data_IF_347289329594
#
_entry.id   IF_347289329594
#
_cell.length_a   1.000
_cell.length_b   1.000
_cell.length_c   1.000
_cell.angle_alpha   90.00
_cell.angle_beta   90.00
_cell.angle_gamma   90.00
#
_symmetry.space_group_name_H-M   'P 1'
#
loop_
_entity.id
_entity.type
_entity.pdbx_description
1 polymer ?
#
# COMPACT_ATOMS: atom_id res chain seq x y z
N UNK A 1 -4.53 12.47 -3.40
CA UNK A 1 -5.52 11.59 -2.75
C UNK A 1 -4.23 10.35 -2.55
N UNK A 2 -3.48 10.25 -0.97
CA UNK A 2 -2.35 9.10 -0.68
C UNK A 2 -3.29 8.16 -0.60
N UNK A 3 -2.57 7.02 -0.68
CA UNK A 3 -3.11 5.44 -0.84
C UNK A 3 -2.54 5.52 0.56
N UNK A 4 -3.55 4.34 1.37
CA UNK A 4 -3.38 4.27 2.93
C UNK A 4 -3.56 2.63 3.13
N UNK A 5 -2.58 1.92 3.69
CA UNK A 5 -2.50 0.82 4.32
C UNK A 5 -2.30 0.82 5.73
N UNK A 6 -3.27 -0.47 6.13
CA UNK A 6 -3.93 -0.07 7.52
C UNK A 6 -2.75 -1.35 8.01
N UNK A 7 -2.06 -1.25 9.27
CA UNK A 7 -1.62 -1.84 9.65
C UNK A 7 -2.14 -2.90 10.86
N UNK A 8 -2.30 -4.22 10.86
CA UNK A 8 -3.43 -5.00 11.63
C UNK A 8 -2.39 -5.88 12.12
N UNK A 9 -3.13 -6.66 13.69
CA UNK A 9 -2.58 -7.70 14.30
C UNK A 9 -2.48 -8.10 15.79
N UNK A 10 -2.66 -8.98 15.70
CA UNK A 10 -3.12 -9.66 17.09
C UNK A 10 -2.14 -8.82 18.26
N UNK A 11 -2.30 -8.66 19.39
CA UNK A 11 -1.86 -7.93 21.03
C UNK A 11 -0.40 -8.76 20.65
N UNK A 12 1.05 -8.05 20.97
CA UNK A 12 2.34 -8.40 21.31
C UNK A 12 3.14 -8.92 20.08
N UNK A 13 2.91 -8.58 18.71
CA UNK A 13 3.10 -9.20 17.52
C UNK A 13 4.36 -8.60 16.93
N UNK A 14 4.47 -7.55 17.67
CA UNK A 14 5.50 -5.84 16.91
C UNK A 14 4.79 -5.18 16.52
N UNK A 15 3.91 -5.00 16.14
CA UNK A 15 2.80 -3.48 15.57
C UNK A 15 3.51 -2.55 15.86
N UNK A 16 3.47 -1.93 17.45
CA UNK A 16 3.52 -0.60 17.31
C UNK A 16 5.47 -0.58 17.28
N UNK A 17 6.06 -1.54 17.20
CA UNK A 17 7.14 -1.24 17.39
C UNK A 17 7.47 -1.29 16.01
N UNK A 18 7.14 -1.50 14.85
CA UNK A 18 7.16 -1.40 13.58
C UNK A 18 6.71 0.07 13.54
N UNK A 19 5.32 0.18 13.65
CA UNK A 19 4.87 1.61 13.41
C UNK A 19 5.65 2.84 14.34
N UNK A 20 6.05 2.64 15.32
CA UNK A 20 7.20 3.52 15.68
C UNK A 20 8.27 3.43 14.86
N UNK A 21 9.22 2.53 14.01
CA UNK A 21 9.99 2.59 13.07
C UNK A 21 9.52 3.37 12.13
N UNK A 22 8.07 3.18 11.64
CA UNK A 22 7.96 3.90 10.70
C UNK A 22 7.61 5.50 10.75
N UNK A 23 6.98 5.28 11.79
CA UNK A 23 6.95 7.50 11.90
C UNK A 23 8.15 8.05 12.17
N UNK A 24 9.49 7.21 12.87
CA UNK A 24 10.46 8.01 13.17
C UNK A 24 11.27 7.96 11.83
N UNK A 25 11.24 6.97 11.08
CA UNK A 25 11.61 7.22 9.08
C UNK A 25 10.92 8.75 8.50
N UNK A 26 9.52 8.35 9.05
CA UNK A 26 8.70 9.86 8.52
C UNK A 26 8.76 10.95 9.08
N UNK A 27 9.37 10.85 10.15
CA UNK A 27 9.63 12.40 11.01
C UNK A 27 11.10 12.95 10.65
N UNK A 28 12.50 12.13 10.37
CA UNK A 28 13.05 11.74 9.81
C UNK A 28 13.18 12.96 8.25
N UNK A 29 12.54 12.07 7.48
CA UNK A 29 12.19 12.63 6.57
C UNK A 29 11.60 13.85 6.05
N UNK A 30 10.39 14.27 6.96
CA UNK A 30 10.08 15.51 7.15
C UNK A 30 10.75 16.19 7.94
N UNK A 31 11.57 16.21 8.23
CA UNK A 31 12.51 17.54 8.70
C UNK A 31 12.78 18.15 7.40
N UNK A 32 13.19 17.42 6.26
CA UNK A 32 13.80 17.64 5.20
C UNK A 32 12.58 18.82 3.90
N UNK A 33 11.08 18.17 4.19
CA UNK A 33 9.99 18.66 3.46
C UNK A 33 9.01 19.29 4.61
N UNK A 34 8.96 20.62 3.95
CA UNK A 34 7.54 21.31 4.35
C UNK A 34 6.95 20.91 4.08
N UNK A 35 5.78 21.02 4.98
CA UNK A 35 4.40 20.70 4.81
C UNK A 35 4.07 19.09 5.04
N UNK A 36 4.42 18.25 6.19
CA UNK A 36 4.20 17.35 6.44
C UNK A 36 3.34 17.03 7.75
N UNK A 37 1.93 16.70 7.91
CA UNK A 37 1.28 16.61 8.98
C UNK A 37 1.42 15.42 9.95
N UNK A 38 2.10 15.49 11.17
CA UNK A 38 1.71 14.53 11.46
C UNK A 38 0.61 14.37 12.87
N UNK A 39 -0.02 13.06 12.55
CA UNK A 39 -1.27 13.07 12.97
C UNK A 39 -1.23 11.86 13.90
N UNK A 40 -1.58 11.40 15.09
CA UNK A 40 -1.67 10.30 15.74
C UNK A 40 -2.51 9.15 14.77
N UNK A 41 -1.49 7.71 15.04
CA UNK A 41 -1.67 6.73 14.35
C UNK A 41 -1.12 6.63 12.86
N UNK A 42 -0.91 7.93 12.17
CA UNK A 42 -0.73 8.07 10.70
C UNK A 42 0.68 8.53 10.63
N UNK A 43 1.51 7.41 9.63
CA UNK A 43 2.67 7.65 9.29
C UNK A 43 3.32 8.09 7.45
N UNK A 44 3.22 8.66 7.15
CA UNK A 44 3.94 9.27 5.87
C UNK A 44 5.36 8.94 5.24
N UNK A 45 5.51 7.88 4.78
CA UNK A 45 6.82 7.54 4.56
C UNK A 45 6.95 7.37 3.05
N UNK A 46 8.47 8.34 2.82
CA UNK A 46 8.56 8.10 0.78
C UNK A 46 8.56 6.50 0.55
N UNK A 47 8.56 6.34 -0.27
CA UNK A 47 8.48 5.14 -1.19
C UNK A 47 9.50 5.11 -1.92
N UNK A 48 10.57 4.39 -1.70
CA UNK A 48 12.35 4.26 -1.60
C UNK A 48 12.34 3.91 -3.44
N UNK A 49 13.03 4.60 -4.35
CA UNK A 49 13.21 4.96 -5.68
C UNK A 49 14.23 5.61 -6.24
N UNK A 50 15.66 5.00 -6.41
CA UNK A 50 16.96 5.42 -6.67
C UNK A 50 16.72 6.08 -8.33
N UNK A 51 15.90 5.59 -8.88
CA UNK A 51 15.42 6.14 -10.35
C UNK A 51 15.28 7.67 -10.44
N UNK A 52 14.83 8.63 -8.84
CA UNK A 52 14.39 9.77 -9.32
C UNK A 52 15.86 10.63 -8.56
N UNK A 53 16.82 10.10 -7.92
CA UNK A 53 18.29 10.71 -7.26
C UNK A 53 18.80 10.50 -8.77
N UNK A 54 18.87 9.36 -9.83
CA UNK A 54 19.22 9.70 -10.92
C UNK A 54 19.33 10.41 -11.72
N UNK A 55 17.65 10.69 -11.86
CA UNK A 55 16.84 12.01 -12.80
C UNK A 55 17.41 13.52 -12.32
N UNK A 56 17.36 13.43 -10.94
CA UNK A 56 17.95 14.92 -10.52
C UNK A 56 18.95 15.46 -10.55
N UNK A 57 19.96 13.97 -10.57
CA UNK A 57 21.38 14.59 -11.09
C UNK A 57 21.30 14.57 -12.25
N UNK A 58 20.51 14.23 -13.28
CA UNK A 58 20.71 13.99 -14.67
C UNK A 58 20.28 15.93 -14.80
N UNK A 59 18.81 16.32 -14.64
CA UNK A 59 18.39 17.23 -14.26
C UNK A 59 18.79 18.64 -13.61
N UNK A 60 19.91 18.42 -13.16
CA UNK A 60 20.53 19.57 -11.66
C UNK A 60 18.82 19.81 -10.88
N UNK A 61 18.68 19.31 -9.84
CA UNK A 61 17.66 19.53 -9.77
C UNK A 61 18.00 20.17 -8.24
N UNK A 62 17.01 20.69 -8.12
CA UNK A 62 17.35 22.17 -6.54
C UNK A 62 16.68 20.75 -5.54
N UNK A 63 15.56 20.40 -5.76
CA UNK A 63 14.86 19.68 -5.02
C UNK A 63 14.55 17.99 -5.28
N UNK A 64 14.33 16.98 -4.36
CA UNK A 64 13.97 15.81 -5.00
C UNK A 64 12.71 15.50 -3.63
N UNK A 65 11.55 15.08 -4.88
CA UNK A 65 10.49 15.06 -4.13
C UNK A 65 10.11 13.13 -4.34
N UNK A 66 9.96 12.62 -3.43
CA UNK A 66 9.46 11.22 -3.31
C UNK A 66 8.04 11.20 -3.79
N UNK A 67 7.58 10.17 -4.42
CA UNK A 67 6.29 9.62 -3.47
C UNK A 67 5.72 8.92 -2.58
N UNK A 68 4.39 9.26 -1.78
CA UNK A 68 4.42 8.51 -0.23
C UNK A 68 3.69 7.81 -0.37
N UNK A 69 3.87 6.90 0.82
CA UNK A 69 2.88 6.23 1.09
C UNK A 69 2.82 6.15 2.62
N UNK A 70 1.19 6.29 2.97
CA UNK A 70 0.31 6.40 4.50
C UNK A 70 0.12 4.82 5.18
N UNK A 71 0.61 5.03 6.30
CA UNK A 71 0.46 3.76 6.87
C UNK A 71 -0.66 4.41 8.24
N UNK A 72 -1.26 3.72 8.44
CA UNK A 72 -2.55 3.67 9.53
C UNK A 72 -1.83 3.07 10.75
N UNK A 73 -1.43 2.80 11.68
CA UNK A 73 -2.04 2.04 12.78
C UNK A 73 -3.39 1.61 13.16
N UNK A 74 -3.63 0.79 13.15
CA UNK A 74 -5.19 0.30 13.72
C UNK A 74 -5.06 -0.06 14.79
N UNK A 75 -5.64 -0.05 16.14
CA UNK A 75 -5.41 -0.12 17.19
C UNK A 75 -5.77 -2.10 17.53
N UNK A 76 -4.79 -3.32 17.95
CA UNK A 76 -4.86 -4.17 17.46
C UNK A 76 -6.48 -5.13 17.81
N UNK A 77 -6.64 -5.74 17.07
CA UNK A 77 -8.25 -6.97 17.35
C UNK A 77 -8.36 -7.63 18.20
N UNK A 78 -8.78 -7.41 19.10
CA UNK A 78 -8.95 -9.24 20.09
C UNK A 78 -10.57 -9.63 19.25
N UNK A 79 -10.35 -11.09 20.04
CA UNK A 79 -11.40 -11.64 19.34
C UNK A 79 -12.99 -11.78 19.75
N UNK A 80 -13.58 -11.47 18.98
CA UNK A 80 -14.98 -10.92 19.49
C UNK A 80 -15.38 -9.60 19.17
N UNK A 81 -14.51 -8.59 18.60
CA UNK A 81 -14.58 -7.91 17.99
C UNK A 81 -15.65 -7.13 16.89
N UNK A 82 -16.47 -8.56 15.90
CA UNK A 82 -17.36 -8.25 15.36
C UNK A 82 -18.60 -8.31 16.05
N UNK A 83 -18.79 -8.91 17.49
CA UNK A 83 -20.02 -8.74 18.22
C UNK A 83 -19.88 -7.69 19.19
N UNK A 84 -18.91 -6.60 19.42
CA UNK A 84 -18.42 -5.85 20.11
C UNK A 84 -18.87 -4.45 20.37
N UNK A 85 -18.83 -3.89 21.18
CA UNK A 85 -19.80 -2.59 21.49
C UNK A 85 -18.27 -2.00 21.72
N UNK A 86 -18.62 -0.87 21.13
CA UNK A 86 -17.18 -0.39 21.39
C UNK A 86 -15.65 0.04 20.55
N UNK A 87 -14.98 -0.13 20.95
CA UNK A 87 -13.39 -0.68 20.51
C UNK A 87 -13.24 -1.67 19.04
N UNK A 88 -14.23 -2.28 19.11
CA UNK A 88 -13.70 -3.45 17.94
C UNK A 88 -14.63 -2.60 16.61
N UNK A 89 -15.65 -1.58 16.77
CA UNK A 89 -16.83 -1.07 15.88
C UNK A 89 -15.40 0.03 15.65
N UNK A 90 -14.88 0.76 16.19
CA UNK A 90 -14.13 1.62 15.76
C UNK A 90 -12.83 0.81 15.00
N UNK A 91 -11.92 0.07 15.07
CA UNK A 91 -11.45 -0.94 14.58
C UNK A 91 -11.84 -1.03 13.34
N UNK A 92 -12.85 -2.00 12.93
CA UNK A 92 -13.76 -2.08 11.91
C UNK A 92 -13.67 -0.24 10.78
N UNK A 93 -14.03 0.41 11.21
CA UNK A 93 -14.02 1.28 10.98
C UNK A 93 -12.80 1.62 10.14
N UNK A 94 -11.91 2.04 11.03
CA UNK A 94 -10.06 2.59 10.69
C UNK A 94 -9.66 1.34 9.29
N UNK A 95 -10.25 -0.07 9.35
CA UNK A 95 -9.80 -0.54 8.40
C UNK A 95 -10.84 -0.05 7.00
N UNK A 96 -11.92 0.39 7.12
CA UNK A 96 -12.94 0.59 6.16
C UNK A 96 -11.87 1.71 5.15
N UNK A 97 -11.25 2.61 5.71
CA UNK A 97 -11.00 3.95 5.59
C UNK A 97 -9.76 3.75 4.61
N UNK A 98 -9.04 2.48 4.98
CA UNK A 98 -7.71 2.08 3.99
C UNK A 98 -7.63 1.71 2.75
N UNK A 99 -6.51 1.13 2.06
CA UNK A 99 -7.02 0.83 0.45
C UNK A 99 -6.28 -0.80 0.71
N UNK A 100 -5.53 -1.25 1.35
CA UNK A 100 -4.73 -2.41 1.99
C UNK A 100 -4.52 -2.47 3.34
N UNK A 101 -4.46 -3.99 3.38
CA UNK A 101 -4.20 -4.42 4.83
C UNK A 101 -2.62 -4.95 4.99
N UNK A 102 -1.62 -4.41 5.80
CA UNK A 102 -0.32 -5.04 6.12
C UNK A 102 -0.64 -5.90 7.34
N UNK A 103 -0.98 -7.01 7.63
CA UNK A 103 -1.10 -7.66 8.41
C UNK A 103 0.41 -8.36 9.34
N UNK A 104 0.02 -7.99 10.26
CA UNK A 104 2.09 -7.78 11.08
C UNK A 104 1.30 -9.60 11.89
N UNK A 105 2.25 -10.70 11.44
CA UNK A 105 2.36 -11.71 12.52
C UNK A 105 3.39 -12.25 13.13
N UNK A 106 3.84 -12.59 14.11
CA UNK A 106 4.09 -13.21 15.05
C UNK A 106 4.77 -14.81 14.58
N UNK A 107 6.09 -14.06 14.42
CA UNK A 107 7.15 -15.51 13.75
C UNK A 107 8.16 -15.66 14.66
N UNK A 108 8.40 -15.27 15.92
CA UNK A 108 9.52 -15.57 16.52
C UNK A 108 8.95 -15.55 17.87
N UNK A 109 9.76 -16.54 18.71
CA UNK A 109 9.55 -16.82 20.26
C UNK A 109 10.41 -15.67 20.84
N UNK A 110 9.84 -15.34 22.28
CA UNK A 110 10.47 -14.65 23.53
C UNK A 110 9.55 -15.21 24.29
N UNK A 111 10.22 -15.54 25.19
CA UNK A 111 9.77 -16.32 26.90
C UNK A 111 9.25 -14.86 27.31
N UNK A 112 9.46 -13.67 27.43
CA UNK A 112 9.50 -12.42 28.41
C UNK A 112 8.26 -12.21 28.12
N UNK A 113 7.63 -12.13 26.12
CA UNK A 113 6.80 -11.95 25.42
C UNK A 113 5.58 -12.63 25.57
N UNK A 114 4.31 -12.57 26.46
CA UNK A 114 3.51 -13.30 26.43
C UNK A 114 2.36 -13.48 24.99
N UNK A 115 2.02 -14.87 24.51
CA UNK A 115 1.27 -14.84 23.46
C UNK A 115 -0.10 -14.67 23.99
N UNK A 116 -1.05 -14.03 23.18
CA UNK A 116 -2.59 -14.07 23.49
C UNK A 116 -3.17 -15.27 23.23
N UNK A 117 -2.53 -16.34 22.61
CA UNK A 117 -3.43 -17.75 22.48
C UNK A 117 -2.43 -18.53 23.18
N UNK A 118 -1.42 -18.22 23.90
CA UNK A 118 -0.52 -19.31 24.91
C UNK A 118 1.02 -19.76 23.60
N UNK A 119 0.00 -19.92 22.29
CA UNK A 119 1.19 -20.39 21.44
C UNK A 119 2.03 -19.75 20.29
N UNK A 120 3.07 -19.59 19.43
CA UNK A 120 2.90 -18.89 18.42
C UNK A 120 2.59 -19.82 17.44
N UNK A 121 1.71 -19.33 16.56
CA UNK A 121 1.09 -20.17 15.60
C UNK A 121 0.39 -18.78 14.38
N UNK A 122 1.40 -18.30 13.65
CA UNK A 122 0.77 -17.18 12.93
C UNK A 122 -0.16 -17.46 11.80
N UNK A 123 -0.20 -18.85 11.59
CA UNK A 123 -1.16 -18.90 10.54
C UNK A 123 -2.79 -19.28 11.28
N UNK A 124 -2.93 -19.63 12.41
CA UNK A 124 -3.67 -19.67 13.37
C UNK A 124 -4.30 -18.13 13.63
N UNK A 125 -3.35 -17.46 13.84
CA UNK A 125 -3.26 -15.90 14.09
C UNK A 125 -4.19 -14.80 12.85
N UNK A 126 -3.37 -15.32 11.73
CA UNK A 126 -3.77 -14.91 10.35
C UNK A 126 -5.24 -15.25 9.99
N UNK A 127 -5.82 -16.69 10.41
CA UNK A 127 -7.22 -16.78 10.65
C UNK A 127 -7.89 -16.64 11.04
N UNK A 128 -7.87 -16.45 12.45
CA UNK A 128 -8.37 -15.45 13.61
C UNK A 128 -8.78 -14.05 13.35
N UNK A 129 -7.96 -13.20 12.49
CA UNK A 129 -8.30 -11.93 12.12
C UNK A 129 -9.20 -11.60 11.26
N UNK A 130 -8.92 -12.99 9.52
CA UNK A 130 -9.70 -12.92 8.68
C UNK A 130 -11.07 -13.45 9.07
N UNK A 131 -11.61 -14.53 9.95
CA UNK A 131 -12.46 -14.78 10.48
C UNK A 131 -13.39 -13.40 10.84
N UNK A 132 -13.00 -13.18 11.61
CA UNK A 132 -13.78 -11.42 12.34
C UNK A 132 -13.95 -10.60 11.14
N UNK A 133 -12.93 -10.45 10.41
CA UNK A 133 -13.56 -9.69 9.03
C UNK A 133 -14.63 -10.16 7.85
N UNK A 134 -14.59 -11.21 7.92
CA UNK A 134 -15.43 -11.80 7.41
C UNK A 134 -16.84 -11.88 8.09
N UNK A 135 -17.17 -11.99 9.03
CA UNK A 135 -17.96 -12.11 9.80
C UNK A 135 -18.88 -10.75 9.99
N UNK A 136 -17.94 -9.74 10.28
CA UNK A 136 -18.42 -7.95 10.22
C UNK A 136 -18.83 -7.80 8.50
N UNK A 137 -18.33 -8.63 7.90
CA UNK A 137 -18.67 -7.88 6.41
C UNK A 137 -20.15 -8.81 6.31
N UNK A 138 -20.27 -10.09 6.69
CA UNK A 138 -21.49 -10.45 6.83
C UNK A 138 -22.66 -9.89 7.52
N UNK A 139 -22.34 -9.35 9.02
CA UNK A 139 -23.16 -8.54 9.25
C UNK A 139 -23.49 -7.27 8.51
N UNK A 140 -22.48 -6.56 7.86
CA UNK A 140 -23.12 -5.11 7.27
C UNK A 140 -23.81 -5.56 5.79
N UNK A 141 -23.72 -6.80 5.13
CA UNK A 141 -24.17 -7.08 3.57
C UNK A 141 -25.38 -7.35 4.37
N UNK A 142 -25.81 -8.18 5.18
CA UNK A 142 -27.49 -8.48 5.65
C UNK A 142 -28.22 -7.31 5.57
N UNK A 143 -27.74 -6.13 6.41
CA UNK A 143 -28.50 -5.06 6.88
C UNK A 143 -28.26 -4.00 5.52
N UNK A 144 -27.32 -3.65 4.81
CA UNK A 144 -27.66 -3.25 3.36
C UNK A 144 -28.56 -3.70 2.44
N UNK A 145 -28.39 -5.04 2.40
CA UNK A 145 -29.59 -5.65 1.50
C UNK A 145 -31.08 -5.57 1.58
N UNK A 146 -30.87 -5.47 3.26
CA UNK A 146 -32.33 -5.31 3.49
C UNK A 146 -32.90 -4.13 3.49
N UNK A 147 -32.01 -3.22 3.37
CA UNK A 147 -32.07 -1.70 3.18
C UNK A 147 -32.63 -1.10 1.86
N UNK A 148 -32.03 -2.56 0.95
CA UNK A 148 -32.43 -2.04 -0.56
C UNK A 148 -33.53 -2.76 -1.01
N UNK A 149 -34.14 -4.09 -0.62
CA UNK A 149 -35.53 -4.37 -0.59
C UNK A 149 -36.25 -3.60 -1.23
N UNK A 150 -36.46 -2.09 -0.95
CA UNK A 150 -37.88 -0.88 -1.10
C UNK A 150 -37.39 -0.65 -3.01
N UNK A 151 -36.09 -0.32 -2.63
CA UNK A 151 -35.24 -0.14 -4.20
C UNK A 151 -35.64 -0.83 -5.16
N UNK A 152 -35.35 -1.76 -5.04
CA UNK A 152 -35.43 -3.03 -5.29
C UNK A 152 -36.78 -3.20 -6.67
N UNK A 153 -37.73 -3.29 -5.29
CA UNK A 153 -39.49 -3.06 -5.85
C UNK A 153 -40.07 -2.27 -6.54
N UNK A 154 -38.79 -1.12 -6.86
CA UNK A 154 -39.35 0.20 -7.73
C UNK A 154 -37.89 -0.58 -9.11
N UNK A 155 -37.90 -1.29 -9.05
CA UNK A 155 -36.86 -1.76 -10.52
C UNK A 155 -35.60 -0.46 -10.67
N UNK A 156 -34.97 0.10 -9.52
CA UNK A 156 -33.73 0.84 -9.90
C UNK A 156 -32.34 -0.15 -10.34
N UNK A 157 -31.94 0.95 -11.20
CA UNK A 157 -30.88 -0.20 -11.66
C UNK A 157 -29.11 -0.25 -10.81
N UNK A 158 -29.08 0.69 -10.48
CA UNK A 158 -28.05 0.81 -9.02
C UNK A 158 -28.31 0.24 -8.30
N UNK A 159 -29.64 0.13 -7.57
CA UNK A 159 -29.57 -0.85 -6.27
C UNK A 159 -29.56 -2.42 -6.69
N UNK A 160 -30.16 -2.74 -8.07
CA UNK A 160 -30.06 -3.97 -8.69
C UNK A 160 -28.55 -4.61 -9.20
N UNK A 161 -27.75 -3.94 -9.11
CA UNK A 161 -26.46 -3.89 -9.57
C UNK A 161 -25.69 -4.02 -8.29
N UNK A 162 -25.76 -3.25 -6.85
CA UNK A 162 -25.61 -3.61 -5.58
C UNK A 162 -25.63 -4.60 -4.40
N UNK A 163 -27.14 -4.78 -4.89
CA UNK A 163 -27.74 -5.82 -4.77
C UNK A 163 -27.00 -7.06 -5.07
N UNK A 164 -26.71 -7.59 -6.57
CA UNK A 164 -26.10 -8.70 -7.09
C UNK A 164 -24.49 -9.10 -6.19
N UNK A 165 -23.99 -7.53 -6.56
CA UNK A 165 -22.37 -7.64 -6.17
C UNK A 165 -22.27 -7.62 -4.43
N UNK A 166 -23.46 -7.30 -3.84
CA UNK A 166 -23.68 -7.95 -2.41
C UNK A 166 -23.58 -9.31 -2.14
N UNK A 167 -24.64 -10.19 -2.91
CA UNK A 167 -25.12 -11.37 -2.75
C UNK A 167 -23.54 -12.37 -3.12
N UNK A 168 -23.07 -12.36 -4.11
CA UNK A 168 -21.85 -12.88 -4.88
C UNK A 168 -21.07 -13.21 -3.26
N UNK A 169 -20.42 -11.34 -3.18
CA UNK A 169 -19.77 -11.08 -1.58
C UNK A 169 -20.38 -12.41 -0.43
N UNK A 170 -21.50 -12.23 -0.43
CA UNK A 170 -21.97 -13.11 0.79
C UNK A 170 -21.68 -14.62 0.54
N UNK A 171 -22.25 -14.84 -1.08
CA UNK A 171 -21.79 -16.69 -0.81
C UNK A 171 -20.46 -16.58 -0.79
N UNK A 172 -19.61 -16.14 -0.98
CA UNK A 172 -17.70 -16.34 -0.84
C UNK A 172 -17.61 -16.61 0.42
N UNK A 173 -18.13 -15.42 1.14
CA UNK A 173 -18.20 -15.45 2.98
C UNK A 173 -18.94 -16.62 3.92
N UNK A 174 -19.65 -16.89 3.20
CA UNK A 174 -20.63 -17.79 3.55
C UNK A 174 -19.80 -19.45 3.01
N UNK A 175 -19.32 -19.39 2.13
CA UNK A 175 -18.26 -20.83 2.04
C UNK A 175 -16.77 -20.28 2.83
N UNK A 176 -16.49 -19.53 3.79
CA UNK A 176 -15.53 -19.22 4.88
C UNK A 176 -13.96 -18.70 3.74
N UNK A 177 -14.64 -18.02 2.90
CA UNK A 177 -13.83 -17.17 1.86
C UNK A 177 -13.74 -16.18 1.60
N UNK A 178 -12.52 -15.15 1.74
CA UNK A 178 -12.92 -13.53 1.68
C UNK A 178 -13.16 -12.79 0.17
N UNK A 179 -13.86 -11.79 0.45
CA UNK A 179 -14.54 -11.36 -0.36
C UNK A 179 -13.77 -11.01 -1.98
N UNK A 180 -12.25 -10.55 -1.32
CA UNK A 180 -11.30 -10.43 -2.38
C UNK A 180 -11.53 -11.57 -3.57
N UNK A 181 -11.70 -13.17 -3.20
CA UNK A 181 -11.74 -13.69 -4.20
C UNK A 181 -12.64 -13.66 -5.08
N UNK A 182 -13.53 -13.11 -4.53
CA UNK A 182 -15.15 -12.78 -5.88
C UNK A 182 -14.29 -11.99 -7.16
N UNK A 183 -14.93 -12.91 -8.43
CA UNK A 183 -14.43 -12.42 -9.87
C UNK A 183 -15.37 -11.18 -9.90
N UNK A 184 -14.91 -9.72 -10.46
CA UNK A 184 -15.48 -8.92 -10.31
C UNK A 184 -15.10 -8.18 -12.13
N UNK A 185 -16.41 -8.01 -12.40
CA UNK A 185 -16.52 -7.63 -14.14
C UNK A 185 -15.86 -6.15 -13.79
N UNK A 186 -14.72 -5.83 -15.56
CA UNK A 186 -14.38 -4.57 -15.23
C UNK A 186 -15.46 -3.15 -15.28
N UNK A 187 -16.69 -3.80 -15.53
CA UNK A 187 -17.28 -1.98 -15.51
C UNK A 187 -18.20 -2.19 -14.06
N UNK A 188 -18.05 -2.79 -13.69
CA UNK A 188 -18.33 -3.46 -11.89
C UNK A 188 -17.26 -2.84 -10.57
N UNK A 189 -16.04 -3.23 -11.37
CA UNK A 189 -14.82 -2.39 -10.15
C UNK A 189 -15.46 -1.26 -9.16
N UNK A 190 -16.16 -0.52 -10.09
CA UNK A 190 -16.30 1.08 -9.30
C UNK A 190 -17.43 0.41 -8.54
N UNK A 191 -18.01 0.38 -8.78
CA UNK A 191 -19.41 -0.22 -7.96
C UNK A 191 -18.67 -1.12 -6.48
N UNK A 192 -17.84 -2.08 -6.69
CA UNK A 192 -17.64 -2.81 -6.08
C UNK A 192 -16.71 -2.54 -5.08
N UNK A 193 -16.12 -1.52 -5.37
CA UNK A 193 -15.11 -0.82 -4.18
C UNK A 193 -15.63 0.38 -3.67
N UNK A 194 -16.87 0.69 -3.94
CA UNK A 194 -18.16 1.25 -3.05
C UNK A 194 -18.64 1.16 -1.94
N UNK A 195 -18.38 -0.60 -2.23
CA UNK A 195 -19.06 -1.59 -1.18
C UNK A 195 -18.38 -1.33 0.08
N UNK A 196 -16.79 -1.38 0.03
CA UNK A 196 -16.13 -0.73 1.04
C UNK A 196 -16.18 -1.92 1.92
N UNK A 197 -15.99 -3.02 1.41
CA UNK A 197 -16.23 -4.56 2.40
C UNK A 197 -14.51 -4.77 2.80
N UNK A 198 -14.62 -5.25 3.93
CA UNK A 198 -13.00 -5.15 4.70
C UNK A 198 -12.33 -6.57 4.31
N UNK A 199 -12.84 -7.51 3.87
CA UNK A 199 -12.18 -8.99 3.32
C UNK A 199 -11.97 -8.55 1.75
N UNK A 200 -12.81 -7.35 0.83
CA UNK A 200 -12.10 -7.44 -0.41
C UNK A 200 -11.14 -6.64 -0.47
N UNK A 201 -10.51 -6.21 0.57
CA UNK A 201 -9.19 -5.49 0.56
C UNK A 201 -7.86 -6.27 0.11
N UNK A 202 -6.86 -6.15 -0.65
CA UNK A 202 -5.82 -7.11 -0.66
C UNK A 202 -4.96 -7.06 0.81
N UNK A 203 -4.18 -7.67 0.99
CA UNK A 203 -3.88 -8.22 2.47
C UNK A 203 -1.72 -8.38 1.95
N UNK A 204 -1.09 -7.78 2.36
CA UNK A 204 0.43 -7.90 2.66
C UNK A 204 0.43 -9.17 3.92
N UNK A 205 0.93 -9.65 3.69
CA UNK A 205 1.60 -10.48 5.63
C UNK A 205 2.92 -10.38 5.72
N UNK A 206 2.74 -9.73 7.04
CA UNK A 206 4.57 -9.13 7.31
C UNK A 206 4.82 -9.92 8.62
N UNK A 207 5.66 -11.07 8.63
CA UNK A 207 6.37 -11.93 9.04
C UNK A 207 7.18 -11.38 10.46
N UNK A 208 7.14 -11.00 11.54
CA UNK A 208 8.11 -10.51 12.49
C UNK A 208 8.72 -11.54 12.80
N UNK A 209 9.85 -11.44 12.68
CA UNK A 209 10.66 -12.89 13.12
C UNK A 209 11.99 -12.07 14.06
N UNK A 210 12.81 -12.96 14.73
CA UNK A 210 13.70 -12.74 15.56
C UNK A 210 15.38 -11.75 14.67
N UNK A 211 15.82 -11.41 15.27
CA UNK A 211 17.28 -10.40 14.82
C UNK A 211 17.96 -11.38 13.91
N UNK A 212 18.24 -12.70 14.17
CA UNK A 212 19.06 -13.46 13.94
C UNK A 212 18.38 -14.22 12.63
N UNK A 213 17.17 -13.86 12.56
CA UNK A 213 16.67 -14.66 11.10
C UNK A 213 15.86 -13.73 10.44
N UNK A 214 16.40 -12.52 10.39
CA UNK A 214 15.74 -11.35 9.75
C UNK A 214 16.28 -11.44 8.24
N UNK A 215 17.35 -12.34 7.60
CA UNK A 215 17.81 -12.74 6.25
C UNK A 215 16.99 -13.95 5.84
N UNK A 216 17.03 -15.04 6.84
CA UNK A 216 16.31 -16.63 6.42
C UNK A 216 14.74 -16.33 6.45
N UNK A 217 14.68 -15.85 7.10
CA UNK A 217 13.42 -16.57 7.80
C UNK A 217 13.50 -17.30 8.76
N UNK A 218 12.54 -17.77 9.35
CA UNK A 218 12.04 -19.20 9.72
C UNK A 218 10.80 -20.28 9.81
N UNK A 219 10.64 -21.47 10.24
CA UNK A 219 9.53 -22.41 9.82
C UNK A 219 8.15 -21.53 9.96
N UNK A 220 8.28 -20.50 11.14
CA UNK A 220 6.29 -19.69 11.31
C UNK A 220 6.88 -18.67 9.90
N UNK A 221 8.06 -18.48 9.83
CA UNK A 221 7.73 -17.20 7.92
C UNK A 221 7.38 -17.99 6.95
N UNK A 222 8.25 -19.33 6.42
CA UNK A 222 7.58 -20.12 6.15
C UNK A 222 6.78 -20.84 5.65
N UNK A 223 5.76 -21.29 6.65
CA UNK A 223 4.18 -21.65 6.97
C UNK A 223 3.65 -20.30 6.47
N UNK A 224 3.45 -19.14 6.72
CA UNK A 224 2.94 -18.10 6.57
C UNK A 224 3.47 -17.64 4.79
N UNK A 225 4.41 -18.07 4.43
CA UNK A 225 4.55 -17.67 3.17
C UNK A 225 4.03 -18.56 2.05
N UNK A 226 3.65 -20.25 2.38
CA UNK A 226 3.20 -20.87 1.78
C UNK A 226 1.82 -20.60 1.68
N UNK A 227 0.98 -20.30 2.72
CA UNK A 227 -0.42 -19.62 3.58
C UNK A 227 -0.72 -19.18 2.27
N UNK A 228 -0.26 -17.85 2.37
CA UNK A 228 0.26 -16.89 1.68
C UNK A 228 0.10 -16.87 -0.61
N UNK A 229 1.06 -17.61 -0.37
CA UNK A 229 1.01 -18.19 -1.64
C UNK A 229 -0.39 -19.04 -2.18
N UNK A 230 -0.95 -19.78 -2.00
CA UNK A 230 -2.28 -20.78 -1.75
C UNK A 230 -3.35 -19.61 -2.08
N UNK A 231 -2.98 -18.52 -1.35
CA UNK A 231 -4.30 -17.41 -1.34
C UNK A 231 -3.74 -16.33 -2.61
N UNK A 232 -2.96 -16.67 -3.14
CA UNK A 232 -2.70 -15.29 -4.09
C UNK A 232 -2.20 -14.46 -3.33
N UNK A 233 -2.06 -13.94 -2.35
CA UNK A 233 -1.56 -13.15 -1.33
C UNK A 233 -0.03 -13.04 -1.60
N UNK A 234 0.62 -11.92 -0.90
CA UNK A 234 2.09 -11.66 -0.71
C UNK A 234 2.99 -11.25 0.68
N UNK A 235 3.87 -11.44 0.94
CA UNK A 235 4.41 -11.67 2.42
C UNK A 235 6.07 -11.05 2.03
N UNK A 236 6.02 -10.71 3.32
CA UNK A 236 7.78 -10.13 3.57
C UNK A 236 8.01 -10.87 4.99
N UNK A 237 9.37 -10.48 5.00
CA UNK A 237 10.05 -10.67 6.43
C UNK A 237 10.54 -9.66 6.58
N UNK A 238 10.65 -9.40 8.07
CA UNK A 238 10.82 -8.52 8.50
C UNK A 238 11.46 -8.56 10.29
N UNK A 239 12.23 -7.84 11.14
CA UNK A 239 12.71 -8.23 12.45
C UNK A 239 12.14 -6.66 12.95
N UNK A 240 10.69 -6.51 13.27
CA UNK A 240 10.64 -5.20 14.04
C UNK A 240 11.59 -4.08 14.55
N UNK A 241 12.25 -5.07 15.77
CA UNK A 241 13.46 -4.51 16.62
C UNK A 241 14.62 -3.90 15.78
N UNK A 242 15.15 -4.63 14.23
CA UNK A 242 16.19 -3.81 13.45
C UNK A 242 15.57 -2.98 12.96
N UNK A 243 14.65 -2.72 12.65
CA UNK A 243 14.07 -1.88 11.87
C UNK A 243 13.66 -0.28 13.30
N UNK A 244 13.14 -0.84 14.26
CA UNK A 244 13.27 0.23 15.51
C UNK A 244 15.12 1.11 15.64
N UNK A 245 16.14 -0.08 15.55
CA UNK A 245 17.60 0.49 15.65
C UNK A 245 17.43 0.93 14.42
N UNK A 246 17.24 0.78 13.34
CA UNK A 246 17.84 1.25 12.06
C UNK A 246 17.37 2.92 12.24
N UNK A 247 16.12 2.99 12.61
CA UNK A 247 15.20 4.40 12.98
C UNK A 247 16.04 5.59 13.79
N UNK A 248 17.15 4.74 14.19
CA UNK A 248 17.57 5.47 15.25
C UNK A 248 19.22 6.00 14.90
N UNK A 249 19.27 5.52 13.80
CA UNK A 249 20.25 5.70 13.25
C UNK A 249 21.25 6.78 12.45
N UNK A 250 21.89 7.60 11.92
CA UNK A 250 22.57 8.54 10.98
C UNK A 250 22.45 7.63 9.70
N UNK A 251 22.62 7.96 8.46
CA UNK A 251 22.56 7.13 7.62
C UNK A 251 23.93 6.26 7.32
N UNK A 252 24.96 6.82 7.63
CA UNK A 252 25.82 6.19 7.33
C UNK A 252 26.33 4.58 8.39
N UNK A 253 25.70 4.93 9.27
CA UNK A 253 25.61 3.98 10.47
C UNK A 253 25.07 3.07 10.30
N UNK A 254 23.75 3.53 9.59
CA UNK A 254 22.45 2.67 9.16
C UNK A 254 23.24 1.49 8.35
N UNK A 255 23.72 2.09 6.88
CA UNK A 255 24.40 1.02 6.23
C UNK A 255 25.03 0.25 6.88
N UNK A 256 26.03 0.82 7.23
CA UNK A 256 27.34 -0.15 8.13
C UNK A 256 26.29 -1.30 9.29
N UNK A 257 25.70 -0.63 9.92
CA UNK A 257 25.04 -2.21 10.78
C UNK A 257 23.97 -3.03 9.29
N UNK A 258 23.42 -2.59 8.85
CA UNK A 258 22.63 -3.42 7.88
C UNK A 258 23.72 -4.20 7.19
N UNK A 259 25.04 -4.00 6.80
CA UNK A 259 25.94 -5.01 5.69
C UNK A 259 26.41 -5.75 6.94
N UNK A 260 26.59 -5.37 8.59
CA UNK A 260 26.98 -6.42 9.69
C UNK A 260 26.00 -7.23 9.51
N UNK A 261 24.55 -6.88 9.65
CA UNK A 261 23.86 -7.77 10.20
C UNK A 261 23.11 -8.24 8.11
N UNK A 262 23.93 -8.73 7.50
CA UNK A 262 23.89 -9.17 6.40
C UNK A 262 22.42 -9.35 5.45
N UNK A 263 22.16 -7.71 5.36
CA UNK A 263 21.16 -6.97 5.07
C UNK A 263 21.56 -6.08 3.89
N UNK A 264 20.46 -6.70 2.62
CA UNK A 264 21.19 -5.13 1.70
C UNK A 264 20.04 -4.10 1.95
N UNK A 265 19.09 -3.98 2.43
CA UNK A 265 18.46 -3.17 2.56
C UNK A 265 17.69 -2.94 3.94
N UNK A 266 17.09 -2.18 4.65
CA UNK A 266 15.74 -2.15 5.27
C UNK A 266 15.02 -2.83 5.10
N UNK A 267 14.23 -3.70 5.86
CA UNK A 267 12.79 -4.23 5.97
C UNK A 267 11.28 -3.48 6.00
N UNK A 268 11.61 -2.22 6.27
CA UNK A 268 10.40 -1.24 6.08
C UNK A 268 10.23 -0.80 4.60
N UNK A 269 11.81 -0.62 3.94
CA UNK A 269 11.88 -0.68 2.80
C UNK A 269 11.02 -1.23 1.26
N UNK A 270 11.62 -2.71 2.08
CA UNK A 270 10.33 -3.63 1.48
C UNK A 270 9.23 -4.14 1.69
N UNK A 271 8.65 -4.05 2.65
CA UNK A 271 7.27 -3.87 3.55
C UNK A 271 6.61 -2.19 2.36
N UNK A 272 7.28 -1.25 2.09
CA UNK A 272 6.84 -0.30 1.41
C UNK A 272 6.01 -0.34 -0.05
N UNK A 273 7.90 -1.05 -0.49
CA UNK A 273 7.41 -1.93 -1.96
C UNK A 273 6.58 -2.49 -2.16
N UNK A 274 6.59 -3.42 -1.50
CA UNK A 274 5.48 -4.54 -1.72
C UNK A 274 3.95 -4.24 -1.26
N UNK A 275 4.14 -3.22 -0.06
CA UNK A 275 2.35 -2.57 -0.42
C UNK A 275 2.01 -1.31 -1.88
N UNK A 276 3.13 -1.17 -2.20
CA UNK A 276 3.09 -0.30 -3.74
C UNK A 276 2.66 -1.23 -4.86
N UNK A 277 3.54 -2.12 -4.78
CA UNK A 277 3.03 -3.36 -5.48
C UNK A 277 1.60 -3.75 -5.61
N UNK A 278 1.21 -4.20 -4.33
CA UNK A 278 0.04 -4.58 -3.94
C UNK A 278 -1.14 -4.16 -4.31
N UNK A 279 -0.78 -2.66 -4.09
CA UNK A 279 -2.22 -1.79 -4.80
C UNK A 279 -2.10 -1.72 -6.31
N UNK A 280 -1.23 -2.11 -7.28
CA UNK A 280 -0.84 -1.85 -8.19
C UNK A 280 -0.72 -0.64 -8.57
N UNK A 281 0.38 0.14 -7.97
CA UNK A 281 0.62 1.79 -8.20
C UNK A 281 2.26 1.50 -9.32
N UNK A 282 1.99 2.44 -9.53
CA UNK A 282 3.33 2.79 -10.81
C UNK A 282 3.51 4.65 -10.33
N UNK A 283 4.94 4.64 -10.86
CA UNK A 283 5.13 5.80 -10.40
C UNK A 283 6.24 6.37 -12.21
N UNK A 284 5.33 7.06 -12.27
CA UNK A 284 6.43 8.38 -13.01
C UNK A 284 6.77 9.63 -12.45
N UNK A 285 7.78 10.13 -13.46
CA UNK A 285 8.74 11.01 -12.92
C UNK A 285 8.62 12.49 -14.04
N UNK A 286 8.61 13.85 -13.15
CA UNK A 286 8.39 14.74 -13.70
C UNK A 286 9.90 15.39 -13.24
N UNK A 287 11.27 15.87 -14.54
CA UNK A 287 12.29 16.79 -13.59
C UNK A 287 12.30 18.12 -14.54
N UNK A 288 13.05 19.09 -13.66
CA UNK A 288 13.21 20.03 -13.78
C UNK A 288 14.46 20.65 -13.17
N UNK A 289 15.00 21.68 -13.13
CA UNK A 289 15.95 23.03 -12.72
C UNK A 289 15.69 22.88 -11.23
N UNK A 290 14.28 23.04 -10.81
CA UNK A 290 13.26 22.95 -10.08
C UNK A 290 13.63 21.98 -8.62
N UNK A 291 12.93 21.03 -9.34
CA UNK A 291 12.47 19.82 -8.41
C UNK A 291 12.74 18.50 -9.80
N UNK A 292 13.15 17.50 -9.44
CA UNK A 292 12.99 15.80 -9.74
C UNK A 292 11.77 15.63 -8.69
N UNK A 293 10.77 15.34 -9.67
CA UNK A 293 9.48 14.50 -8.45
C UNK A 293 9.07 13.26 -9.10
N UNK A 294 8.66 12.37 -8.30
CA UNK A 294 8.08 11.30 -8.70
C UNK A 294 6.19 11.46 -8.08
N UNK A 295 5.75 10.54 -9.11
CA UNK A 295 4.26 11.00 -8.87
C UNK A 295 3.66 9.28 -8.77
N UNK A 296 2.57 9.24 -7.92
CA UNK A 296 2.02 7.98 -8.14
C UNK A 296 0.42 8.09 -8.61
N UNK A 297 0.56 6.97 -9.41
CA UNK A 297 -0.38 5.98 -10.46
C UNK A 297 -1.11 5.23 -10.65
N UNK A 298 -2.18 4.17 -10.54
CA UNK A 298 -2.87 3.06 -10.63
C UNK A 298 -2.18 2.90 -11.79
N UNK A 299 -2.03 1.54 -11.83
CA UNK A 299 -1.54 0.73 -13.27
C UNK A 299 -2.61 1.18 -14.52
N UNK A 300 -2.47 1.26 -15.51
CA UNK A 300 -3.16 0.96 -16.51
C UNK A 300 -3.58 2.78 -16.53
N UNK A 301 -3.37 3.61 -15.86
CA UNK A 301 -3.45 5.35 -15.69
C UNK A 301 -3.30 5.80 -17.24
N UNK A 302 -4.50 6.29 -17.87
CA UNK A 302 -4.50 7.25 -19.25
C UNK A 302 -3.52 8.65 -18.50
N UNK A 303 -2.41 9.09 -20.09
CA UNK A 303 -1.96 10.49 -19.79
C UNK A 303 -2.38 11.85 -19.07
N UNK A 304 -3.78 11.89 -19.43
CA UNK A 304 -4.99 12.92 -19.06
C UNK A 304 -4.62 12.91 -17.61
N UNK A 305 -5.04 11.34 -17.38
CA UNK A 305 -5.05 11.32 -15.55
C UNK A 305 -4.30 11.34 -15.00
N UNK A 306 -2.86 10.97 -15.28
CA UNK A 306 -1.65 11.15 -14.71
C UNK A 306 -1.28 12.71 -14.77
N UNK A 307 -2.03 12.99 -15.50
CA UNK A 307 -1.93 14.67 -15.73
C UNK A 307 -2.78 15.17 -14.73
N UNK A 308 -3.81 15.01 -14.35
CA UNK A 308 -4.71 15.19 -13.41
C UNK A 308 -4.45 15.18 -11.58
N UNK A 309 -3.07 14.33 -11.71
CA UNK A 309 -2.27 13.69 -10.54
C UNK A 309 -1.32 14.93 -9.96
N UNK A 310 -1.02 15.88 -10.73
CA UNK A 310 -0.09 16.65 -10.97
C UNK A 310 -1.70 18.19 -9.95
N UNK A 311 -2.35 18.32 -11.07
CA UNK A 311 -3.55 19.41 -11.13
C UNK A 311 -4.24 18.96 -11.67
N UNK A 312 -5.82 19.49 -11.05
CA UNK A 312 -6.97 19.48 -12.22
C UNK A 312 -7.44 19.97 -13.11
N UNK A 313 -6.81 21.21 -13.51
CA UNK A 313 -6.41 21.84 -14.60
C UNK A 313 -5.68 20.75 -15.92
N UNK A 314 -4.42 20.73 -15.58
CA UNK A 314 -3.64 19.97 -16.18
C UNK A 314 -4.72 18.40 -16.95
N UNK A 315 -5.68 17.86 -15.89
CA UNK A 315 -6.48 16.95 -16.86
C UNK A 315 -6.91 17.76 -17.80
N UNK A 316 -7.93 18.53 -17.57
CA UNK A 316 -8.63 19.25 -18.52
C UNK A 316 -8.54 19.78 -19.46
N UNK A 317 -7.38 20.58 -19.44
CA UNK A 317 -6.52 21.35 -20.33
C UNK A 317 -5.08 20.38 -20.91
N UNK A 318 -5.47 18.66 -20.90
CA UNK A 318 -4.18 18.08 -21.71
C UNK A 318 -4.61 18.38 -22.99
N UNK A 319 -3.23 18.97 -23.46
CA UNK A 319 -2.87 18.26 -24.98
C UNK A 319 -1.95 17.30 -25.01
N UNK A 320 -1.33 17.43 -24.56
CA UNK A 320 -0.25 15.64 -25.02
C UNK A 320 0.95 15.81 -24.16
N UNK A 321 1.51 14.34 -24.06
CA UNK A 321 2.48 14.21 -23.01
C UNK A 321 3.78 13.80 -23.85
N UNK A 322 4.80 14.85 -23.50
CA UNK A 322 6.31 14.45 -23.83
C UNK A 322 6.69 13.56 -23.22
N UNK A 323 7.20 12.49 -23.94
CA UNK A 323 7.73 11.17 -22.86
C UNK A 323 8.61 10.26 -22.98
N UNK A 324 10.03 10.37 -22.39
CA UNK A 324 10.80 9.41 -22.37
C UNK A 324 10.80 8.59 -21.33
N UNK A 325 11.09 7.04 -21.84
CA UNK A 325 11.50 6.15 -20.89
C UNK A 325 12.56 6.55 -19.79
N UNK A 326 12.53 6.04 -18.89
CA UNK A 326 13.80 5.73 -17.43
C UNK A 326 14.97 5.63 -18.43
N UNK A 327 15.28 4.04 -18.62
CA UNK A 327 16.63 4.28 -19.44
C UNK A 327 17.19 4.96 -20.33
N UNK A 328 16.28 5.40 -21.27
CA UNK A 328 16.34 6.25 -22.60
C UNK A 328 16.55 7.54 -21.73
N UNK A 329 15.85 8.05 -21.04
CA UNK A 329 16.44 9.27 -20.42
C UNK A 329 18.13 8.95 -19.99
N UNK A 330 18.37 8.07 -18.79
CA UNK A 330 19.41 8.37 -18.31
C UNK A 330 20.18 7.88 -19.49
N UNK A 331 20.03 7.43 -20.67
CA UNK A 331 21.22 6.95 -21.40
C UNK A 331 21.42 7.97 -22.29
N UNK A 332 20.67 8.79 -22.75
CA UNK A 332 20.89 10.24 -23.28
C UNK A 332 21.17 11.40 -22.79
N UNK A 333 21.25 11.44 -21.48
CA UNK A 333 21.79 12.17 -20.20
C UNK A 333 20.81 13.36 -20.02
N UNK A 334 19.53 13.29 -19.92
CA UNK A 334 18.27 14.29 -20.17
C UNK A 334 17.56 14.32 -20.98
N UNK A 335 16.72 15.25 -21.37
CA UNK A 335 15.49 15.32 -22.36
C UNK A 335 16.02 15.89 -23.85
N UNK A 336 16.85 17.13 -23.54
CA UNK A 336 17.65 17.32 -24.71
C UNK A 336 18.19 15.97 -25.64
N UNK A 337 18.99 15.33 -25.13
CA UNK A 337 19.89 14.38 -25.59
C UNK A 337 18.80 13.20 -26.11
N UNK A 338 17.81 12.91 -25.39
CA UNK A 338 16.44 12.04 -25.71
C UNK A 338 15.77 12.27 -26.60
N UNK A 339 15.72 14.16 -26.76
CA UNK A 339 15.16 14.70 -28.30
C UNK A 339 15.58 14.10 -29.51
N UNK A 340 17.11 14.56 -29.10
CA UNK A 340 17.94 14.92 -30.57
C UNK A 340 18.64 13.30 -30.99
N UNK A 341 18.31 12.14 -29.79
CA UNK A 341 18.32 11.03 -30.28
C UNK A 341 16.98 10.20 -30.93
N UNK A 342 15.90 10.75 -31.03
CA UNK A 342 14.62 10.63 -31.11
C UNK A 342 13.90 9.51 -30.12
N UNK A 343 14.06 9.54 -29.05
CA UNK A 343 13.27 9.10 -27.63
C UNK A 343 12.13 9.57 -27.43
N UNK A 344 12.06 10.98 -27.13
CA UNK A 344 11.41 11.86 -26.97
C UNK A 344 10.14 11.60 -28.02
N UNK A 345 8.82 10.46 -27.32
CA UNK A 345 7.73 10.74 -27.31
C UNK A 345 6.76 11.84 -27.35
N UNK A 346 5.43 12.02 -28.48
CA UNK A 346 4.93 12.79 -28.35
C UNK A 346 3.49 12.42 -28.50
N UNK A 347 2.82 11.85 -26.83
CA UNK A 347 1.75 10.94 -26.70
C UNK A 347 0.68 11.68 -26.33
N UNK A 348 -0.63 11.11 -26.70
CA UNK A 348 -1.92 11.68 -26.64
C UNK A 348 -2.56 10.76 -25.58
N UNK A 349 -3.97 11.23 -25.41
CA UNK A 349 -4.78 11.40 -24.45
C UNK A 349 -5.29 9.63 -24.17
N UNK A 350 -4.84 9.24 -24.84
CA UNK A 350 -5.16 7.08 -25.20
C UNK A 350 -3.69 6.86 -24.82
N UNK A 351 -2.85 6.71 -24.13
CA UNK A 351 -1.50 6.54 -23.69
C UNK A 351 -1.79 6.54 -22.27
N UNK A 352 -1.55 4.83 -21.95
CA UNK A 352 -1.39 4.38 -20.72
C UNK A 352 0.37 4.53 -20.18
N UNK A 353 0.55 5.31 -19.61
CA UNK A 353 1.87 5.76 -18.67
C UNK A 353 2.35 4.67 -17.90
N UNK A 354 3.11 4.39 -18.55
CA UNK A 354 4.09 2.94 -17.46
C UNK A 354 4.97 3.95 -16.60
N UNK A 355 5.37 2.32 -16.01
CA UNK A 355 5.98 2.65 -14.24
C UNK A 355 7.53 3.49 -15.28
N UNK A 356 7.62 4.36 -14.10
CA UNK A 356 9.84 4.67 -14.91
C UNK A 356 9.52 6.07 -16.28
N UNK A 357 8.16 6.44 -16.68
CA UNK A 357 8.00 7.08 -17.27
C UNK A 357 8.47 8.57 -17.39
N UNK A 358 9.36 9.38 -17.53
CA UNK A 358 9.97 10.55 -17.47
C UNK A 358 8.62 11.64 -18.44
N UNK A 359 7.85 12.68 -18.03
CA UNK A 359 6.88 12.89 -18.46
C UNK A 359 7.24 14.78 -18.41
N UNK A 360 6.40 15.17 -19.12
CA UNK A 360 6.42 16.36 -19.63
C UNK A 360 4.79 16.93 -20.07
N UNK A 361 3.90 17.14 -19.12
CA UNK A 361 2.46 17.74 -20.00
C UNK A 361 2.52 19.07 -20.31
N UNK A 362 2.10 18.98 -21.42
CA UNK A 362 1.69 20.27 -22.45
C UNK A 362 -0.49 20.31 -22.27
N UNK A 363 -0.32 21.60 -21.86
CA UNK A 363 -1.88 21.59 -21.20
C UNK A 363 -2.03 23.01 -21.50
N UNK A 364 -3.53 23.36 -22.16
CA UNK A 364 -4.07 24.68 -22.52
C UNK A 364 -4.93 25.03 -21.01
N UNK A 365 -3.99 26.34 -20.61
CA UNK A 365 -4.58 26.81 -19.13
C UNK A 365 -6.07 27.81 -19.82
#
# INVERSE_FOLDING_TARGET
MGFKMGIVGLPNVGKSTLFNALTKTAAAQAANFPFCTIEPNVGEVAVPDTRLDTLAAIGKSKEIIPTRMTFVDIAGLVKGASKGEGLGNQFLANIRETDAIAHVLRCFEDGDVTHVEGRVDPVADAETIETELMLADLDSIEKRRANLVRKLKGNDKEAQQQDRLLADAQTMLEDGKPARLVEVDAEDRKAWRMLQLLTSKPVLYVCNVAEDESVTGNAHSTAVADMAAAQGNSHVVISARIEEEISQLEPEEAEMFLTEMGLEEPGLDRLIRAGYALLHLETYFTVGPKEARAWTIRQGTAAPQAAGVIHGDFEKGFIRAETVAYDDYVACQGETGARDAGKLRAEGKSYIVKDGDVLHFLFSG
#
